data_IF_490268313538
#
_entry.id   IF_490268313538
#
_cell.length_a   1.000
_cell.length_b   1.000
_cell.length_c   1.000
_cell.angle_alpha   90.00
_cell.angle_beta   90.00
_cell.angle_gamma   90.00
#
_symmetry.space_group_name_H-M   'P 1'
#
loop_
_entity.id
_entity.type
_entity.pdbx_description
1 polymer ?
#
# COMPACT_ATOMS: atom_id res chain seq x y z
N UNK A 1 -20.81 3.71 23.18
CA UNK A 1 -19.81 3.71 22.32
C UNK A 1 -18.13 2.82 23.29
N UNK A 2 -18.25 1.55 23.06
CA UNK A 2 -17.12 0.71 23.93
C UNK A 2 -15.58 1.54 23.28
N UNK A 3 -14.55 0.93 24.17
CA UNK A 3 -13.47 1.62 23.94
C UNK A 3 -12.70 1.07 23.17
N UNK A 4 -13.03 -0.47 22.88
CA UNK A 4 -12.28 -0.82 21.53
C UNK A 4 -12.96 -0.21 20.51
N UNK A 5 -14.37 -0.01 20.01
CA UNK A 5 -14.91 0.56 18.89
C UNK A 5 -14.37 1.95 18.78
N UNK A 6 -14.39 2.90 20.11
CA UNK A 6 -13.43 4.43 19.63
C UNK A 6 -11.95 4.06 18.98
N UNK A 7 -11.14 2.98 19.58
CA UNK A 7 -9.83 2.84 19.26
C UNK A 7 -9.66 2.54 17.71
N UNK A 8 -10.62 1.66 17.12
CA UNK A 8 -10.98 1.39 15.98
C UNK A 8 -10.98 2.01 14.68
N UNK A 9 -12.10 2.93 15.29
CA UNK A 9 -12.80 4.51 14.66
C UNK A 9 -12.02 5.48 14.18
N UNK A 10 -10.72 5.38 15.05
CA UNK A 10 -9.67 6.46 15.76
C UNK A 10 -8.36 6.25 14.53
N UNK A 11 -8.31 4.59 14.53
CA UNK A 11 -7.25 4.46 13.59
C UNK A 11 -7.79 4.26 11.65
N UNK A 12 -8.90 4.16 11.76
CA UNK A 12 -9.37 4.05 10.30
C UNK A 12 -9.57 5.67 9.93
N UNK A 13 -10.17 6.44 10.83
CA UNK A 13 -9.85 8.15 10.73
C UNK A 13 -8.71 8.56 10.19
N UNK A 14 -7.43 7.90 10.93
CA UNK A 14 -6.04 8.44 10.73
C UNK A 14 -5.23 7.88 9.37
N UNK A 15 -6.15 6.81 9.18
CA UNK A 15 -5.91 6.11 7.96
C UNK A 15 -6.28 6.72 6.51
N UNK A 16 -7.77 7.31 6.60
CA UNK A 16 -8.79 7.89 5.74
C UNK A 16 -7.67 9.04 5.37
N UNK A 17 -7.42 9.94 6.44
CA UNK A 17 -6.70 11.18 6.50
C UNK A 17 -5.28 11.27 5.85
N UNK A 18 -4.25 9.91 6.34
CA UNK A 18 -2.82 10.03 5.49
C UNK A 18 -3.63 9.81 3.84
N UNK A 19 -4.50 8.85 3.75
CA UNK A 19 -4.76 8.67 2.16
C UNK A 19 -5.41 9.74 1.24
N UNK A 20 -6.64 10.72 2.30
CA UNK A 20 -6.81 12.25 1.64
C UNK A 20 -5.83 12.42 1.01
N UNK A 21 -4.57 12.86 2.03
CA UNK A 21 -3.72 14.17 1.62
C UNK A 21 -2.67 13.37 0.47
N UNK A 22 -2.51 12.10 0.85
CA UNK A 22 -1.39 11.48 -0.34
C UNK A 22 -1.86 11.61 -1.59
N UNK A 23 -3.63 11.29 -1.91
CA UNK A 23 -4.08 11.96 -3.13
C UNK A 23 -4.00 13.10 -3.23
N UNK A 24 -4.40 13.82 -2.51
CA UNK A 24 -4.43 15.45 -2.54
C UNK A 24 -3.29 16.52 -3.14
N UNK A 25 -2.07 15.92 -2.21
CA UNK A 25 -0.86 17.03 -1.74
C UNK A 25 0.49 16.43 -2.74
N UNK A 26 0.18 14.87 -2.69
CA UNK A 26 1.60 13.84 -3.01
C UNK A 26 1.65 14.21 -4.37
N UNK A 27 2.60 14.78 -4.99
CA UNK A 27 2.68 14.57 -6.24
C UNK A 27 3.14 15.80 -6.76
N UNK A 28 3.73 15.78 -8.23
CA UNK A 28 4.24 16.72 -8.97
C UNK A 28 3.40 18.23 -9.52
N UNK A 29 1.76 17.60 -9.48
CA UNK A 29 0.88 18.52 -10.05
C UNK A 29 0.05 18.45 -8.24
N UNK A 30 -0.21 19.53 -7.45
CA UNK A 30 -0.78 19.59 -6.79
C UNK A 30 -2.01 20.32 -7.47
N UNK A 31 -3.47 19.30 -6.92
CA UNK A 31 -4.15 19.52 -8.19
C UNK A 31 -5.45 19.94 -6.76
N UNK A 32 -6.18 21.09 -6.64
CA UNK A 32 -7.22 22.13 -5.71
C UNK A 32 -8.40 21.48 -6.82
N UNK A 33 -9.37 21.08 -5.75
CA UNK A 33 -10.77 20.78 -6.08
C UNK A 33 -11.42 21.32 -7.26
N UNK A 34 -11.22 22.10 -7.81
CA UNK A 34 -11.17 22.94 -8.83
C UNK A 34 -11.19 22.63 -10.16
N UNK A 35 -9.46 22.56 -10.08
CA UNK A 35 -8.84 22.02 -11.21
C UNK A 35 -8.93 20.49 -11.63
N UNK A 36 -9.53 19.68 -11.25
CA UNK A 36 -9.84 18.31 -10.74
C UNK A 36 -11.62 18.13 -11.52
N UNK A 37 -11.92 19.12 -11.57
CA UNK A 37 -13.26 19.57 -11.73
C UNK A 37 -13.36 19.64 -13.52
N UNK A 38 -12.58 20.69 -13.91
CA UNK A 38 -12.18 21.37 -15.01
C UNK A 38 -11.64 20.80 -16.19
N UNK A 39 -10.18 19.89 -15.76
CA UNK A 39 -9.25 18.92 -16.70
C UNK A 39 -9.56 17.73 -16.39
N UNK A 40 -9.52 17.66 -17.83
CA UNK A 40 -9.40 16.15 -17.88
C UNK A 40 -8.18 14.83 -17.46
N UNK A 41 -7.16 15.54 -17.66
CA UNK A 41 -5.96 15.24 -17.62
C UNK A 41 -5.77 14.97 -16.26
N UNK A 42 -6.26 16.15 -15.38
CA UNK A 42 -5.79 15.88 -14.04
C UNK A 42 -6.74 14.73 -13.33
N UNK A 43 -8.12 14.70 -14.21
CA UNK A 43 -9.05 13.40 -13.40
C UNK A 43 -7.94 12.11 -13.85
N UNK A 44 -7.53 12.08 -15.04
CA UNK A 44 -6.93 10.90 -15.58
C UNK A 44 -6.05 10.63 -15.04
N UNK A 45 -4.81 11.45 -14.44
CA UNK A 45 -3.79 10.90 -13.43
C UNK A 45 -4.56 10.19 -12.02
N UNK A 46 -5.39 11.26 -11.40
CA UNK A 46 -5.82 10.63 -10.05
C UNK A 46 -6.55 9.41 -10.39
N UNK A 47 -6.95 9.19 -11.54
CA UNK A 47 -8.07 7.62 -11.51
C UNK A 47 -7.25 6.54 -11.91
N UNK A 48 -5.93 6.77 -12.92
CA UNK A 48 -4.97 5.36 -13.28
C UNK A 48 -3.84 5.66 -12.89
N UNK A 49 -3.37 6.28 -12.07
CA UNK A 49 -2.26 6.38 -11.66
C UNK A 49 -2.29 6.80 -9.89
N UNK A 50 -2.73 7.26 -9.35
CA UNK A 50 -2.93 7.33 -8.34
C UNK A 50 -4.42 6.23 -7.05
N UNK A 51 -5.05 6.67 -8.05
CA UNK A 51 -6.07 5.46 -7.54
C UNK A 51 -5.53 4.22 -6.79
N UNK A 52 -5.27 3.20 -8.33
CA UNK A 52 -4.45 2.13 -8.64
C UNK A 52 -3.20 1.76 -7.04
N UNK A 53 -2.12 2.66 -7.19
CA UNK A 53 -1.31 2.97 -5.90
C UNK A 53 -1.90 2.79 -4.66
N UNK A 54 -2.67 3.73 -4.45
CA UNK A 54 -3.11 4.09 -3.32
C UNK A 54 -3.69 2.20 -2.87
N UNK A 55 -4.77 2.34 -3.55
CA UNK A 55 -5.44 0.59 -3.57
C UNK A 55 -4.18 -0.35 -2.92
N UNK A 56 -3.35 -0.48 -3.92
CA UNK A 56 -2.27 -1.41 -4.12
C UNK A 56 -1.41 -1.34 -2.26
N UNK A 57 -1.06 -0.66 -2.26
CA UNK A 57 -0.81 0.44 -0.61
C UNK A 57 -1.23 -0.36 0.08
N UNK A 58 -2.70 -0.14 0.07
CA UNK A 58 -3.71 -0.69 1.48
C UNK A 58 -3.64 -1.82 1.03
N UNK A 59 -3.73 -2.88 0.02
CA UNK A 59 -3.39 -4.34 -0.06
C UNK A 59 -2.44 -4.69 0.40
N UNK A 60 -1.38 -4.36 -0.03
CA UNK A 60 -0.36 -4.61 0.47
C UNK A 60 -0.15 -4.53 2.04
N UNK A 61 -0.56 -3.22 3.30
CA UNK A 61 -0.53 -2.89 4.47
C UNK A 61 -1.00 -4.20 5.28
N UNK A 62 -1.89 -4.61 4.68
CA UNK A 62 -3.20 -5.43 4.81
C UNK A 62 -2.67 -6.96 5.21
N UNK A 63 -2.23 -7.40 3.73
CA UNK A 63 -1.66 -8.75 3.51
C UNK A 63 -0.11 -9.02 4.88
N UNK A 64 0.56 -7.69 4.63
CA UNK A 64 1.69 -8.07 5.67
C UNK A 64 1.31 -7.63 7.46
N UNK A 65 0.71 -7.05 7.36
CA UNK A 65 -0.32 -6.67 9.11
C UNK A 65 -0.83 -8.28 9.53
N UNK A 66 -1.34 -9.40 8.61
CA UNK A 66 -2.14 -10.40 8.70
C UNK A 66 -1.11 -11.52 8.78
N UNK A 67 0.20 -11.30 7.45
CA UNK A 67 1.08 -12.24 7.83
C UNK A 67 2.18 -11.93 9.45
N UNK A 68 1.98 -10.95 9.64
CA UNK A 68 2.69 -10.53 10.69
C UNK A 68 2.18 -11.06 12.15
N UNK A 69 0.97 -11.14 11.99
CA UNK A 69 0.09 -11.42 12.97
C UNK A 69 -0.14 -12.90 13.07
N UNK A 70 -0.15 -13.69 12.04
CA UNK A 70 -0.10 -14.95 11.83
C UNK A 70 1.36 -15.75 12.25
N UNK A 71 2.44 -15.28 12.07
CA UNK A 71 3.73 -15.40 12.33
C UNK A 71 3.82 -15.47 13.38
N UNK A 72 3.57 -13.94 14.38
CA UNK A 72 3.65 -14.24 15.73
C UNK A 72 2.91 -14.98 16.60
N UNK A 73 1.74 -15.41 15.63
CA UNK A 73 0.68 -16.75 16.63
C UNK A 73 1.20 -18.06 16.54
N UNK A 74 1.30 -18.36 15.18
CA UNK A 74 2.18 -19.38 15.11
C UNK A 74 3.29 -19.75 15.99
N UNK A 75 4.68 -18.90 16.02
CA UNK A 75 5.61 -19.23 17.11
C UNK A 75 5.73 -19.03 18.43
N UNK A 76 4.12 -18.06 18.65
CA UNK A 76 4.00 -17.21 19.72
C UNK A 76 5.36 -16.54 20.38
N UNK A 77 5.86 -16.04 19.85
CA UNK A 77 7.09 -14.85 20.01
C UNK A 77 6.59 -13.45 19.16
N UNK A 78 6.29 -12.40 19.97
CA UNK A 78 6.04 -11.39 19.54
C UNK A 78 7.02 -10.87 18.56
N UNK A 79 7.98 -11.06 18.68
CA UNK A 79 9.71 -10.76 17.97
C UNK A 79 9.89 -11.66 16.53
N UNK A 80 8.80 -12.49 16.39
CA UNK A 80 9.24 -13.35 14.82
C UNK A 80 8.46 -12.13 13.41
N UNK A 81 9.21 -11.88 13.19
CA UNK A 81 8.71 -11.77 11.24
C UNK A 81 8.61 -12.86 10.26
N UNK A 82 7.97 -12.42 9.40
CA UNK A 82 8.00 -13.59 8.23
C UNK A 82 8.98 -13.46 7.58
N UNK A 83 10.43 -12.49 7.49
CA UNK A 83 11.45 -12.73 7.43
C UNK A 83 12.58 -14.13 7.49
N UNK A 84 12.31 -14.64 8.90
CA UNK A 84 12.97 -15.58 9.14
C UNK A 84 12.42 -17.01 8.37
N UNK A 85 11.40 -17.05 7.73
CA UNK A 85 11.09 -18.51 6.47
C UNK A 85 11.79 -18.56 5.37
N UNK A 86 12.53 -17.04 5.30
CA UNK A 86 13.24 -17.25 4.25
C UNK A 86 12.29 -16.66 2.46
N UNK A 87 11.24 -16.34 2.93
CA UNK A 87 10.08 -16.01 1.98
C UNK A 87 10.70 -14.55 0.99
N UNK A 88 11.01 -13.96 1.92
CA UNK A 88 11.42 -12.55 0.94
C UNK A 88 12.75 -12.79 0.27
N UNK A 89 13.66 -13.47 0.88
CA UNK A 89 14.82 -14.07 -0.22
C UNK A 89 14.40 -14.81 -1.14
N UNK A 90 13.22 -15.80 -0.89
CA UNK A 90 13.04 -16.58 -2.07
C UNK A 90 12.04 -15.32 -2.92
N UNK A 91 11.58 -14.94 -3.14
CA UNK A 91 10.47 -13.65 -3.49
C UNK A 91 12.05 -12.29 -4.28
N UNK A 92 12.48 -12.10 -3.75
CA UNK A 92 14.16 -11.07 -3.96
C UNK A 92 14.51 -12.05 -5.17
N UNK A 93 15.26 -13.83 -4.67
CA UNK A 93 15.84 -14.06 -6.03
C UNK A 93 15.02 -14.48 -7.60
N UNK A 94 13.49 -14.92 -7.24
CA UNK A 94 12.44 -14.94 -8.06
C UNK A 94 12.75 -13.61 -8.83
N UNK A 95 12.36 -12.78 -8.33
CA UNK A 95 12.72 -11.10 -9.20
C UNK A 95 13.72 -11.10 -9.81
N UNK A 96 14.73 -11.26 -9.43
CA UNK A 96 16.00 -11.25 -10.13
C UNK A 96 16.12 -12.46 -11.45
N UNK A 97 15.89 -13.67 -11.06
CA UNK A 97 15.61 -14.33 -12.49
C UNK A 97 15.00 -14.05 -13.14
N UNK A 98 13.50 -13.42 -12.85
CA UNK A 98 12.83 -12.66 -13.90
C UNK A 98 13.05 -11.38 -14.51
N UNK A 99 13.85 -10.46 -13.86
CA UNK A 99 14.47 -9.55 -14.41
C UNK A 99 15.93 -10.01 -15.21
N UNK A 100 16.61 -11.36 -15.09
CA UNK A 100 17.27 -11.55 -15.68
C UNK A 100 16.99 -12.96 -17.07
N UNK A 101 15.97 -13.39 -17.35
CA UNK A 101 15.36 -14.32 -18.04
C UNK A 101 14.14 -13.92 -18.67
N UNK A 102 13.64 -12.86 -18.24
CA UNK A 102 12.49 -12.65 -19.18
C UNK A 102 12.47 -11.49 -19.91
N UNK A 103 12.65 -11.20 -21.45
CA UNK A 103 12.47 -10.47 -22.01
C UNK A 103 11.81 -9.48 -21.39
N UNK A 104 13.18 -8.52 -21.17
CA UNK A 104 12.13 -6.86 -21.19
C UNK A 104 11.64 -6.21 -22.62
N UNK A 105 10.93 -6.11 -22.88
CA UNK A 105 10.34 -5.74 -24.33
C UNK A 105 11.18 -4.01 -24.29
N UNK A 106 11.93 -4.04 -25.43
CA UNK A 106 12.18 -2.98 -25.88
C UNK A 106 11.42 -1.72 -26.04
N UNK A 107 11.97 -0.97 -24.65
CA UNK A 107 10.88 0.35 -24.40
C UNK A 107 11.49 1.35 -25.87
#
# INVERSE_FOLDING_TARGET
>A
MDKHTKRFLVLACTLAFTFMISIFFVGRYTFSIFQLMNDETALNIVLRIRLPRVLAAMMLGMALSVAGATMQSAFKNPLVGPEILGVSQGAAFGAALAILFLPGDPL
#
